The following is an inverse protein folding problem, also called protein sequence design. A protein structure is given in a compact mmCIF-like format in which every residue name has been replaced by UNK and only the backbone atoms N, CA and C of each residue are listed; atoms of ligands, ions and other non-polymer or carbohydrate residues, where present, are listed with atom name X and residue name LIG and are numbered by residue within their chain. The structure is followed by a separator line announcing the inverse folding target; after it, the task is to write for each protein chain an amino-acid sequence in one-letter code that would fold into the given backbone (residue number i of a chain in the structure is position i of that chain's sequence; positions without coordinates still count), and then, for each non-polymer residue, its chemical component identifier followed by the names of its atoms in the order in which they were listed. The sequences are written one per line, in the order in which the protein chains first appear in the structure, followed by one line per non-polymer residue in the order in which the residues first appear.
data_IF_488098265471
#
_entry.id   IF_488098265471
#
_cell.length_a   1.000
_cell.length_b   1.000
_cell.length_c   1.000
_cell.angle_alpha   90.00
_cell.angle_beta   90.00
_cell.angle_gamma   90.00
#
_symmetry.space_group_name_H-M   'P 1'
#
loop_
_entity.id
_entity.type
_entity.pdbx_description
1 polymer ?
#
# COMPACT_ATOMS: atom_id res chain seq x y z
N UNK A 1 4.66 15.51 -3.02
CA UNK A 1 4.46 15.54 -1.27
C UNK A 1 5.81 15.27 -0.26
N UNK A 2 5.58 15.50 0.81
CA UNK A 2 5.66 14.60 1.99
C UNK A 2 4.98 14.61 3.05
N UNK A 3 4.51 13.42 3.87
CA UNK A 3 3.77 13.00 4.80
C UNK A 3 3.57 13.93 5.73
N UNK A 4 2.88 14.52 6.29
CA UNK A 4 2.39 15.30 7.37
C UNK A 4 3.11 13.83 8.54
N UNK A 5 3.09 15.09 9.80
CA UNK A 5 3.30 13.81 11.10
C UNK A 5 2.17 13.02 11.48
N UNK A 6 0.98 13.47 10.88
CA UNK A 6 -0.21 12.40 11.49
C UNK A 6 -0.46 11.19 10.32
N UNK A 7 -0.16 11.33 9.01
CA UNK A 7 0.40 10.60 7.93
C UNK A 7 1.71 9.63 8.51
N UNK A 8 2.28 10.38 8.70
CA UNK A 8 3.61 9.22 9.58
C UNK A 8 3.34 8.59 10.87
N UNK A 9 2.55 8.99 11.99
CA UNK A 9 1.99 8.65 12.90
C UNK A 9 0.97 7.31 12.35
N UNK A 10 0.00 7.60 11.33
CA UNK A 10 -0.60 6.31 11.04
C UNK A 10 0.42 5.26 10.47
N UNK A 11 0.92 5.15 9.82
CA UNK A 11 2.00 3.99 8.77
C UNK A 11 3.10 3.33 10.09
N UNK A 12 3.39 4.48 11.52
CA UNK A 12 4.52 4.06 12.17
C UNK A 12 3.29 3.42 12.75
N UNK A 13 2.24 3.52 13.62
CA UNK A 13 1.14 2.73 14.14
C UNK A 13 1.15 1.09 13.37
N UNK A 14 0.86 1.43 12.08
CA UNK A 14 0.90 -0.08 11.75
C UNK A 14 1.96 -1.14 11.67
N UNK A 15 3.53 -0.04 11.24
CA UNK A 15 4.66 -1.19 11.90
C UNK A 15 4.45 -1.38 12.88
N UNK A 16 4.38 -0.70 14.25
CA UNK A 16 4.09 -1.18 15.58
C UNK A 16 3.09 -2.65 15.45
N UNK A 17 2.26 -2.36 14.98
CA UNK A 17 1.61 -3.52 15.50
C UNK A 17 2.18 -5.18 14.43
N UNK A 18 2.91 -4.86 13.57
CA UNK A 18 3.98 -6.07 13.21
C UNK A 18 5.19 -6.32 13.83
N UNK A 19 5.40 -5.36 14.73
CA UNK A 19 6.86 -5.13 15.91
C UNK A 19 7.79 -6.89 15.72
N UNK A 20 8.29 -6.99 15.33
CA UNK A 20 9.24 -8.65 15.16
C UNK A 20 9.09 -9.24 17.48
N UNK A 21 8.53 -10.42 17.64
CA UNK A 21 8.17 -10.80 18.94
C UNK A 21 7.56 -9.95 19.18
N UNK A 22 6.80 -8.80 19.34
CA UNK A 22 5.36 -7.90 19.93
C UNK A 22 4.55 -8.02 18.80
N UNK A 23 4.06 -8.94 17.78
CA UNK A 23 3.03 -8.63 16.74
C UNK A 23 1.78 -8.71 17.55
N UNK A 24 0.97 -7.49 17.22
CA UNK A 24 -0.60 -7.70 17.47
C UNK A 24 -1.23 -8.47 16.32
N UNK A 25 -0.96 -10.03 16.41
CA UNK A 25 -1.86 -10.80 15.57
C UNK A 25 -3.24 -10.62 15.41
N UNK A 26 -4.12 -10.02 16.21
CA UNK A 26 -5.48 -9.51 16.23
C UNK A 26 -5.45 -8.76 15.58
N UNK A 27 -4.77 -7.14 15.78
CA UNK A 27 -4.88 -5.85 14.87
C UNK A 27 -4.71 -6.40 13.54
N UNK A 28 -3.57 -7.49 13.18
CA UNK A 28 -3.30 -7.59 11.84
C UNK A 28 -4.20 -8.43 11.21
N UNK A 29 -4.81 -8.91 11.95
CA UNK A 29 -6.21 -10.42 11.26
C UNK A 29 -7.41 -9.22 10.99
N UNK A 30 -7.74 -8.30 11.94
CA UNK A 30 -8.93 -7.16 11.80
C UNK A 30 -8.67 -6.33 10.47
N UNK A 31 -7.61 -5.95 10.47
CA UNK A 31 -6.89 -5.15 9.19
C UNK A 31 -7.32 -6.10 7.85
N UNK A 32 -6.40 -7.24 7.87
CA UNK A 32 -6.85 -8.18 7.09
C UNK A 32 -8.16 -8.29 6.26
N UNK A 33 -8.84 -8.07 7.38
CA UNK A 33 -10.40 -8.85 6.67
C UNK A 33 -11.11 -7.74 6.14
N UNK A 34 -11.04 -6.49 6.15
CA UNK A 34 -10.83 -5.48 5.16
C UNK A 34 -10.21 -5.36 3.31
N UNK A 35 -9.77 -6.42 3.26
CA UNK A 35 -8.69 -6.36 2.10
C UNK A 35 -10.21 -6.93 1.42
N UNK A 36 -10.16 -6.07 0.00
CA UNK A 36 -11.76 -6.10 -0.97
C UNK A 36 -12.40 -5.52 -1.08
N UNK A 37 -12.87 -4.72 0.44
CA UNK A 37 -13.85 -4.31 0.38
C UNK A 37 -13.99 -2.53 0.42
N UNK A 38 -15.53 -2.09 0.48
CA UNK A 38 -15.44 -0.66 0.71
C UNK A 38 -15.04 0.04 2.22
N UNK A 39 -14.53 0.62 2.35
CA UNK A 39 -14.74 1.95 3.76
C UNK A 39 -15.65 1.59 4.20
N UNK A 40 -16.60 1.51 4.12
CA UNK A 40 -17.81 1.77 4.79
C UNK A 40 -18.49 0.32 5.11
N UNK A 41 -17.95 -0.41 4.64
CA UNK A 41 -17.43 -2.09 5.20
C UNK A 41 -17.19 -2.75 6.10
N UNK A 42 -16.12 -1.87 6.27
CA UNK A 42 -15.43 -2.14 7.61
C UNK A 42 -15.04 -2.09 9.20
N UNK A 43 -16.06 -2.86 9.45
CA UNK A 43 -16.25 -2.50 10.59
C UNK A 43 -15.51 -2.82 11.80
N UNK A 44 -14.71 -3.72 11.72
CA UNK A 44 -13.00 -4.27 12.17
C UNK A 44 -12.28 -3.15 12.38
N UNK A 45 -12.01 -2.44 10.79
CA UNK A 45 -10.54 -1.68 10.41
C UNK A 45 -11.23 -0.22 11.20
N UNK A 46 -12.30 -0.05 11.46
CA UNK A 46 -12.51 1.62 11.70
C UNK A 46 -11.36 1.84 12.98
N UNK A 47 -11.44 0.99 14.10
CA UNK A 47 -10.60 1.10 15.04
C UNK A 47 -9.16 1.64 14.83
N UNK A 48 -8.72 1.09 13.69
CA UNK A 48 -7.38 1.17 13.13
C UNK A 48 -7.14 2.40 12.56
N UNK A 49 -8.20 2.69 11.81
CA UNK A 49 -7.82 4.14 10.78
C UNK A 49 -8.06 5.49 11.20
N UNK A 50 -9.63 5.33 11.90
CA UNK A 50 -10.33 6.27 12.31
C UNK A 50 -9.80 7.44 12.75
N UNK A 51 -8.92 7.08 13.79
CA UNK A 51 -8.18 7.90 14.81
C UNK A 51 -6.86 8.49 14.03
N UNK A 52 -6.49 8.11 13.17
CA UNK A 52 -5.73 9.02 12.09
C UNK A 52 -6.17 9.53 10.74
N UNK A 53 -7.74 9.55 10.88
CA UNK A 53 -8.39 10.24 9.69
C UNK A 53 -8.20 11.72 9.65
N UNK A 54 -7.73 12.88 8.55
CA UNK A 54 -7.81 14.30 8.38
C UNK A 54 -9.08 13.99 8.76
N UNK A 55 -9.56 15.95 8.91
CA UNK A 55 -11.16 16.44 9.62
C UNK A 55 -12.19 16.27 7.98
N UNK A 56 -10.90 16.90 6.73
CA UNK A 56 -11.53 16.53 5.09
C UNK A 56 -11.73 14.65 4.88
N UNK A 57 -12.58 14.46 4.58
CA UNK A 57 -12.76 13.06 3.74
C UNK A 57 -12.06 12.20 2.73
N UNK A 58 -11.44 13.40 1.77
CA UNK A 58 -11.34 13.45 0.88
C UNK A 58 -9.78 12.01 0.34
N UNK A 59 -9.38 12.21 1.17
CA UNK A 59 -8.24 11.01 1.12
C UNK A 59 -8.42 9.70 2.03
N UNK A 60 -9.59 9.79 2.77
CA UNK A 60 -10.04 8.54 3.72
C UNK A 60 -9.73 6.90 3.04
N UNK A 61 -9.83 6.83 1.76
CA UNK A 61 -9.99 5.54 1.23
C UNK A 61 -8.30 5.04 0.92
N UNK A 62 -7.21 5.75 0.88
CA UNK A 62 -5.90 5.53 1.17
C UNK A 62 -5.59 5.08 2.57
N UNK A 63 -5.93 5.86 3.61
CA UNK A 63 -5.82 4.94 4.45
C UNK A 63 -6.34 3.80 4.82
N UNK A 64 -7.69 3.07 4.47
CA UNK A 64 -8.60 2.08 4.28
C UNK A 64 -7.73 0.97 3.60
N UNK A 65 -7.24 1.63 2.37
CA UNK A 65 -6.35 0.39 1.38
C UNK A 65 -5.31 0.40 1.93
N UNK A 66 -4.31 1.21 2.60
CA UNK A 66 -2.69 1.05 3.02
C UNK A 66 -3.07 0.24 3.87
N UNK A 67 -3.89 0.13 5.09
CA UNK A 67 -3.99 -0.55 6.23
C UNK A 67 -4.40 -2.12 5.85
N UNK A 68 -5.24 -2.11 4.98
CA UNK A 68 -5.94 -3.29 4.76
C UNK A 68 -4.68 -4.67 3.79
N UNK A 69 -4.25 -3.42 2.80
CA UNK A 69 -3.08 -4.13 2.50
C UNK A 69 -2.04 -4.67 3.93
N UNK A 70 -1.35 -3.74 4.33
CA UNK A 70 -0.44 -3.75 5.58
C UNK A 70 -0.72 -5.38 6.20
N UNK A 71 -2.08 -5.26 6.68
CA UNK A 71 -2.60 -6.40 7.56
C UNK A 71 -2.29 -7.89 6.33
N UNK A 72 -2.12 -7.80 5.15
CA UNK A 72 -1.97 -8.61 4.31
C UNK A 72 -0.58 -9.00 3.60
N UNK A 73 0.11 -8.24 4.27
CA UNK A 73 2.16 -8.04 4.16
C UNK A 73 2.55 -7.70 5.09
N UNK A 74 2.61 -7.47 6.20
CA UNK A 74 3.44 -6.62 7.16
C UNK A 74 4.58 -6.84 7.25
N UNK A 75 5.36 -6.29 6.01
CA UNK A 75 6.88 -6.19 6.24
C UNK A 75 7.64 -5.20 5.54
N UNK A 76 8.13 -4.32 6.20
CA UNK A 76 8.56 -3.66 5.68
C UNK A 76 10.04 -3.19 5.84
N UNK A 77 10.76 -2.43 4.46
CA UNK A 77 12.05 -2.31 3.99
C UNK A 77 12.23 -0.76 3.53
N UNK A 78 12.70 0.29 4.30
CA UNK A 78 12.92 1.44 3.98
C UNK A 78 13.43 2.01 2.77
N UNK A 79 13.75 3.32 2.38
CA UNK A 79 13.78 3.31 1.25
C UNK A 79 13.88 2.29 -0.34
N UNK A 80 12.67 1.71 -0.21
CA UNK A 80 12.72 0.07 -1.42
C UNK A 80 11.27 1.00 -1.46
N UNK A 81 10.63 1.19 -2.76
CA UNK A 81 9.62 1.38 -3.70
C UNK A 81 8.60 0.64 -4.14
N UNK A 82 7.47 0.55 -4.41
CA UNK A 82 6.68 -0.92 -5.11
C UNK A 82 7.46 -1.05 -6.46
N UNK A 83 7.96 -0.33 -7.01
CA UNK A 83 8.80 -0.67 -8.31
C UNK A 83 10.03 -1.34 -8.27
N UNK A 84 10.32 -0.96 -7.64
CA UNK A 84 11.86 -1.77 -6.99
C UNK A 84 11.71 -2.53 -6.20
N UNK A 85 11.09 -2.86 -5.85
CA UNK A 85 10.52 -4.49 -4.54
C UNK A 85 9.85 -5.58 -6.01
N UNK A 86 9.47 -4.86 -7.07
CA UNK A 86 8.52 -5.56 -7.87
C UNK A 86 9.58 -5.93 -9.21
N UNK A 87 10.60 -5.37 -9.51
CA UNK A 87 11.66 -5.58 -10.24
C UNK A 87 12.15 -7.24 -10.95
N UNK A 88 12.85 -7.48 -9.79
CA UNK A 88 13.16 -8.52 -10.05
C UNK A 88 12.09 -9.69 -10.34
N UNK A 89 10.82 -9.74 -10.14
CA UNK A 89 9.64 -10.61 -10.42
C UNK A 89 9.80 -10.15 -12.05
N UNK A 90 10.11 -9.43 -12.86
CA UNK A 90 9.81 -8.91 -14.09
C UNK A 90 10.87 -10.10 -15.04
N UNK A 91 11.71 -10.84 -14.39
CA UNK A 91 12.75 -11.57 -14.69
C UNK A 91 11.75 -13.33 -14.45
N UNK A 92 11.00 -13.47 -13.94
CA UNK A 92 10.21 -14.59 -13.53
C UNK A 92 9.44 -15.34 -14.50
N UNK A 93 8.34 -13.99 -14.93
CA UNK A 93 7.20 -14.34 -16.21
C UNK A 93 7.00 -12.43 -17.09
N UNK A 94 7.34 -12.61 -18.30
CA UNK A 94 7.03 -11.68 -18.93
C UNK A 94 5.41 -11.08 -18.51
N UNK A 95 4.34 -11.93 -17.89
CA UNK A 95 3.15 -11.93 -17.04
C UNK A 95 3.62 -11.06 -15.89
N UNK A 96 4.45 -11.27 -15.10
CA UNK A 96 4.96 -10.07 -14.13
C UNK A 96 4.79 -8.63 -14.74
N UNK A 97 5.38 -8.62 -16.10
CA UNK A 97 5.63 -7.41 -16.45
C UNK A 97 4.10 -6.86 -16.97
N UNK A 98 3.59 -7.52 -17.63
CA UNK A 98 1.96 -6.70 -17.91
C UNK A 98 1.62 -6.43 -16.55
N UNK A 99 0.97 -7.39 -15.68
CA UNK A 99 0.36 -7.05 -14.07
C UNK A 99 1.37 -5.46 -13.34
N UNK A 100 2.38 -5.34 -13.57
CA UNK A 100 2.50 -3.78 -13.13
C UNK A 100 2.35 -3.23 -14.45
N UNK A 101 2.32 -3.25 -15.68
CA UNK A 101 1.86 -2.26 -16.06
C UNK A 101 0.65 -1.64 -16.23
N UNK A 102 -0.33 -2.77 -16.04
CA UNK A 102 -2.07 -2.99 -15.72
C UNK A 102 -1.75 -1.81 -14.47
N UNK A 103 -1.18 -1.98 -13.42
CA UNK A 103 -1.14 -1.45 -12.22
C UNK A 103 -0.89 0.27 -12.35
N UNK A 104 0.21 0.92 -13.43
CA UNK A 104 0.40 2.14 -13.77
C UNK A 104 -0.48 2.29 -14.50
N UNK A 105 -1.48 1.85 -15.35
CA UNK A 105 -2.67 2.32 -16.25
C UNK A 105 -3.86 2.27 -15.53
N UNK A 106 -3.78 1.96 -14.17
CA UNK A 106 -5.14 1.88 -13.19
C UNK A 106 -5.51 3.95 -13.11
N UNK A 107 -6.47 3.71 -13.31
CA UNK A 107 -7.73 4.91 -12.66
C UNK A 107 -7.62 4.68 -10.93
N UNK A 108 -7.59 6.08 -10.60
CA UNK A 108 -8.19 6.18 -8.63
C UNK A 108 -8.89 4.94 -8.66
N UNK A 109 -9.85 5.07 -8.81
CA UNK A 109 -10.87 4.34 -8.73
C UNK A 109 -10.90 2.48 -8.59
N UNK A 110 -9.92 1.78 -9.32
CA UNK A 110 -9.45 0.68 -9.00
C UNK A 110 -8.45 0.34 -8.92
N UNK A 111 -7.24 1.13 -8.47
CA UNK A 111 -5.31 1.18 -8.22
C UNK A 111 -5.83 -0.28 -7.18
N UNK A 112 -6.65 0.05 -5.80
CA UNK A 112 -6.68 -0.85 -4.90
C UNK A 112 -7.11 -2.26 -5.47
N UNK A 113 -7.56 -2.66 -6.53
CA UNK A 113 -7.73 -3.80 -6.54
C UNK A 113 -6.54 -4.41 -7.43
N UNK A 114 -5.91 -3.31 -8.56
CA UNK A 114 -4.31 -3.83 -8.89
C UNK A 114 -3.45 -4.28 -7.41
N UNK A 115 -3.29 -3.10 -6.83
CA UNK A 115 -2.70 -3.14 -5.65
C UNK A 115 -2.62 -4.25 -4.97
N UNK A 116 -3.87 -5.26 -4.60
CA UNK A 116 -4.22 -6.33 -3.72
C UNK A 116 -3.37 -7.62 -4.58
N UNK A 117 -3.27 -7.12 -6.08
CA UNK A 117 -2.74 -8.62 -6.38
C UNK A 117 -1.11 -8.50 -6.61
N UNK A 118 -0.80 -7.37 -7.06
CA UNK A 118 0.69 -6.60 -6.49
C UNK A 118 1.15 -6.91 -5.61
N UNK A 119 0.57 -6.77 -4.47
CA UNK A 119 1.06 -7.22 -2.73
C UNK A 119 1.41 -8.81 -2.34
N UNK A 120 0.24 -9.24 -2.98
CA UNK A 120 0.09 -10.61 -2.65
C UNK A 120 1.49 -10.97 -3.50
N UNK A 121 1.79 -11.09 -4.86
CA UNK A 121 2.96 -11.09 -5.48
C UNK A 121 3.46 -10.88 -4.98
N UNK A 122 4.17 -9.55 -4.88
CA UNK A 122 5.21 -9.46 -3.42
C UNK A 122 5.64 -9.82 -2.48
N UNK A 123 4.55 -10.02 -1.81
CA UNK A 123 3.99 -11.85 -0.21
C UNK A 123 5.07 -12.67 -0.71
N UNK A 124 4.12 -13.18 -1.63
CA UNK A 124 4.52 -14.60 -2.27
C UNK A 124 6.29 -14.74 -2.69
N UNK A 125 6.84 -13.69 -2.93
CA UNK A 125 8.34 -13.76 -3.47
C UNK A 125 9.00 -13.01 -2.47
N UNK A 126 8.72 -12.40 -1.22
CA UNK A 126 8.85 -12.35 -0.33
C UNK A 126 9.84 -10.60 -0.19
N UNK A 127 9.57 -10.04 -1.11
CA UNK A 127 9.66 -8.70 -1.55
C UNK A 127 9.22 -7.60 -0.91
N UNK A 128 9.56 -7.12 0.75
CA UNK A 128 9.20 -5.90 1.18
C UNK A 128 9.58 -5.09 0.77
N UNK A 129 9.15 -3.70 1.23
CA UNK A 129 8.74 -2.56 0.38
C UNK A 129 8.56 -1.50 1.27
N UNK A 130 8.81 0.13 1.10
CA UNK A 130 8.60 1.09 2.01
C UNK A 130 7.18 1.61 2.07
N UNK A 131 6.53 1.21 3.33
CA UNK A 131 4.91 1.57 3.63
C UNK A 131 4.75 2.97 3.78
N UNK A 132 5.57 4.00 4.10
CA UNK A 132 5.43 5.55 4.26
C UNK A 132 5.94 6.12 2.61
N UNK A 133 6.35 5.29 1.79
CA UNK A 133 6.75 6.01 0.06
C UNK A 133 5.54 5.27 -0.55
N UNK A 134 4.73 3.89 -0.01
CA UNK A 134 3.49 3.69 -1.18
C UNK A 134 2.08 4.63 -0.49
N UNK A 135 2.26 4.87 0.95
CA UNK A 135 1.03 5.71 0.98
C UNK A 135 1.48 7.13 0.69
N UNK A 136 2.54 7.79 0.63
CA UNK A 136 2.26 8.84 0.39
C UNK A 136 2.37 8.87 -1.35
N UNK A 137 2.57 7.97 -2.12
CA UNK A 137 2.10 7.39 -3.93
C UNK A 137 1.13 8.11 -4.14
N UNK A 138 -0.15 6.75 -2.43
CA UNK A 138 -1.25 6.72 -2.97
C UNK A 138 -2.14 8.26 -2.72
N UNK A 139 -1.71 8.92 -1.99
CA UNK A 139 -2.31 10.25 -1.44
C UNK A 139 -2.13 11.09 -3.15
N UNK A 140 -1.15 10.41 -4.27
CA UNK A 140 -0.44 11.60 -4.95
C UNK A 140 -1.13 10.69 -6.36
N UNK A 141 -1.97 9.70 -6.21
CA UNK A 141 -1.64 8.83 -7.18
C UNK A 141 -3.00 9.07 -8.76
N UNK A 142 -3.82 10.21 -8.14
CA UNK A 142 -4.62 10.87 -9.00
C UNK A 142 -4.23 12.18 -9.62
N UNK A 143 -2.78 12.72 -9.69
CA UNK A 143 -2.51 13.76 -9.77
C UNK A 143 -1.97 13.70 -11.26
N UNK A 144 -2.78 15.15 -12.08
CA UNK A 144 -2.75 15.15 -13.64
C UNK A 144 -1.80 14.98 -14.47
N UNK A 145 -0.22 15.29 -13.65
CA UNK A 145 0.91 14.84 -14.39
C UNK A 145 1.45 13.72 -14.03
N UNK A 146 0.54 12.28 -14.00
CA UNK A 146 0.68 11.10 -13.65
C UNK A 146 2.50 10.83 -12.97
N UNK A 147 3.10 11.71 -12.07
CA UNK A 147 4.07 11.52 -11.43
C UNK A 147 4.43 10.36 -10.38
N UNK A 148 3.67 9.63 -10.05
CA UNK A 148 3.79 8.38 -9.33
C UNK A 148 3.55 7.27 -10.12
N UNK A 149 3.33 7.14 -11.18
CA UNK A 149 3.10 5.67 -12.33
C UNK A 149 4.19 6.00 -13.22
N UNK A 150 4.80 7.54 -13.13
CA UNK A 150 6.18 7.91 -13.97
C UNK A 150 7.39 7.10 -12.93
N UNK A 151 7.50 7.51 -11.52
CA UNK A 151 8.16 7.01 -10.72
C UNK A 151 8.08 5.60 -10.68
N UNK A 152 7.33 5.33 -10.33
CA UNK A 152 7.16 3.52 -10.17
C UNK A 152 7.87 3.33 -11.78
N UNK A 153 7.88 3.52 -12.57
CA UNK A 153 8.52 2.84 -14.21
C UNK A 153 9.64 2.90 -14.17
N UNK A 154 10.48 4.36 -13.61
CA UNK A 154 11.62 4.61 -13.69
C UNK A 154 12.27 3.03 -12.94
N UNK A 155 11.42 3.42 -11.08
CA UNK A 155 12.10 2.29 -10.23
C UNK A 155 11.88 0.88 -10.82
N UNK A 156 10.95 0.52 -11.49
CA UNK A 156 11.01 -0.89 -11.92
C UNK A 156 11.23 -1.13 -13.32
N UNK A 157 11.81 -0.08 -14.16
CA UNK A 157 12.85 -0.38 -15.51
C UNK A 157 14.29 -0.36 -15.24
N UNK A 158 14.92 0.79 -14.29
CA UNK A 158 16.04 0.74 -14.22
C UNK A 158 16.57 -0.01 -13.20
#
# INVERSE_FOLDING_TARGET
MSLDEKQKAFVGYLLNLAKEGQEDRGALADLRSGLGREPGEMARVHKHVVPYLPEKRYNDRWYYVTATLFGSFPKHQSNRSLGTAFKPLRTESESMEARFVALLNAHSDYVDEHLRHVVSLLRSNGQPFDWFRLFDDLLQWGHPDGHVQLRWARDFYR
#
